data_IF_125172011933
#
_entry.id   IF_125172011933
#
_cell.length_a   1.000
_cell.length_b   1.000
_cell.length_c   1.000
_cell.angle_alpha   90.00
_cell.angle_beta   90.00
_cell.angle_gamma   90.00
#
_symmetry.space_group_name_H-M   'P 1'
#
loop_
_entity.id
_entity.type
_entity.pdbx_description
1 polymer ?
#
# COMPACT_ATOMS: atom_id res chain seq x y z
N UNK A 1 23.93 -7.53 -2.47
CA UNK A 1 23.03 -6.37 -2.64
C UNK A 1 23.28 -5.13 -1.87
N UNK A 2 23.36 -3.96 -2.09
CA UNK A 2 24.24 -3.03 -1.46
C UNK A 2 23.03 -2.54 -0.78
N UNK A 3 23.22 -1.71 0.54
CA UNK A 3 22.24 -1.77 1.40
C UNK A 3 22.20 0.02 1.63
N UNK A 4 23.29 0.51 0.91
CA UNK A 4 23.33 2.19 0.60
C UNK A 4 22.09 2.99 0.58
N UNK A 5 21.99 3.91 0.77
CA UNK A 5 21.07 5.00 1.46
C UNK A 5 20.67 5.35 -0.03
N UNK A 6 21.55 5.69 -1.12
CA UNK A 6 21.66 6.33 -2.09
C UNK A 6 21.05 5.21 -3.32
N UNK A 7 21.42 3.98 -2.91
CA UNK A 7 20.64 2.62 -3.64
C UNK A 7 19.17 2.58 -3.76
N UNK A 8 18.96 2.71 -2.40
CA UNK A 8 17.56 2.40 -1.61
C UNK A 8 16.59 4.20 -2.62
N UNK A 9 17.19 5.51 -2.21
CA UNK A 9 17.25 6.79 -3.19
C UNK A 9 16.32 6.21 -4.18
N UNK A 10 17.76 5.96 -5.19
CA UNK A 10 17.26 5.66 -7.00
C UNK A 10 15.98 5.01 -6.74
N UNK A 11 16.00 3.47 -6.02
CA UNK A 11 14.99 2.69 -6.51
C UNK A 11 13.62 3.36 -6.09
N UNK A 12 13.36 4.23 -5.29
CA UNK A 12 11.63 4.49 -5.04
C UNK A 12 11.60 5.50 -5.89
N UNK A 13 12.19 5.30 -6.68
CA UNK A 13 12.15 6.34 -7.82
C UNK A 13 11.95 5.77 -9.13
N UNK A 14 12.64 4.62 -9.10
CA UNK A 14 12.39 3.39 -10.30
C UNK A 14 10.65 2.65 -10.50
N UNK A 15 10.81 3.31 -11.46
CA UNK A 15 8.83 2.98 -11.89
C UNK A 15 8.83 1.31 -11.87
N UNK A 16 9.73 0.54 -12.50
CA UNK A 16 9.90 -0.71 -12.93
C UNK A 16 10.34 -1.84 -11.88
N UNK A 17 10.58 -1.22 -10.85
CA UNK A 17 10.57 -1.62 -9.41
C UNK A 17 9.48 -1.83 -8.49
N UNK A 18 9.03 -3.02 -8.06
CA UNK A 18 7.68 -3.19 -7.03
C UNK A 18 8.40 -2.96 -5.69
N UNK A 19 7.45 -2.36 -4.50
CA UNK A 19 7.57 -2.01 -3.23
C UNK A 19 7.72 -3.50 -2.44
N UNK A 20 7.89 -4.48 -2.83
CA UNK A 20 8.10 -5.98 -2.20
C UNK A 20 9.43 -6.40 -2.50
N UNK A 21 9.79 -5.29 -3.82
CA UNK A 21 11.56 -5.80 -3.62
C UNK A 21 12.52 -4.65 -3.03
N UNK A 22 11.79 -3.64 -2.94
CA UNK A 22 12.94 -2.26 -2.38
C UNK A 22 12.43 -2.66 -0.46
N UNK A 23 11.27 -3.18 -0.15
CA UNK A 23 11.05 -3.41 1.41
C UNK A 23 12.05 -4.17 1.89
N UNK A 24 12.87 -5.43 1.63
CA UNK A 24 14.03 -5.96 2.24
C UNK A 24 15.10 -4.81 2.29
N UNK A 25 15.30 -4.40 1.53
CA UNK A 25 16.46 -3.06 1.55
C UNK A 25 16.17 -2.06 2.52
N UNK A 26 15.06 -1.69 2.50
CA UNK A 26 14.72 -0.71 3.37
C UNK A 26 14.95 -1.19 4.76
N UNK A 27 14.14 -2.49 4.81
CA UNK A 27 14.41 -2.94 6.52
C UNK A 27 15.60 -3.22 6.79
N UNK A 28 16.72 -3.24 6.27
CA UNK A 28 17.88 -3.89 6.02
C UNK A 28 18.58 -2.43 6.83
N UNK A 29 18.51 -1.76 6.00
CA UNK A 29 18.86 -0.06 6.30
C UNK A 29 18.52 0.17 7.59
N UNK A 30 17.13 -0.09 7.84
CA UNK A 30 16.24 0.55 9.21
C UNK A 30 17.39 -0.28 10.67
N UNK A 31 17.57 -1.65 10.39
CA UNK A 31 18.15 -2.15 11.12
C UNK A 31 19.42 -1.98 11.29
N UNK A 32 20.48 -1.39 10.16
CA UNK A 32 21.80 -1.38 10.72
C UNK A 32 21.74 0.28 10.99
N UNK A 33 20.74 1.14 10.92
CA UNK A 33 20.76 2.07 12.19
C UNK A 33 20.41 2.10 13.21
N UNK A 34 19.67 0.83 13.15
CA UNK A 34 18.69 0.99 14.51
C UNK A 34 17.61 1.53 14.95
N UNK A 35 16.78 1.97 14.02
CA UNK A 35 15.47 2.49 13.67
C UNK A 35 14.48 1.27 14.03
N UNK A 36 14.52 0.91 14.91
CA UNK A 36 13.41 -0.28 15.51
C UNK A 36 11.67 -0.14 14.92
N UNK A 37 11.19 1.23 15.12
CA UNK A 37 10.00 1.60 14.98
C UNK A 37 9.76 1.30 13.39
N UNK A 38 10.76 2.07 12.65
CA UNK A 38 10.83 2.06 11.01
C UNK A 38 11.28 0.79 10.79
N UNK A 39 11.47 -0.36 11.31
CA UNK A 39 12.18 -1.60 10.97
C UNK A 39 10.51 -2.93 11.41
N UNK A 40 10.07 -2.21 12.35
CA UNK A 40 8.90 -2.93 12.65
C UNK A 40 7.74 -2.47 11.75
N UNK A 41 7.36 -1.36 11.21
CA UNK A 41 6.67 -1.23 10.42
C UNK A 41 6.84 -1.09 9.05
N UNK A 42 7.86 -1.33 8.93
CA UNK A 42 8.22 -1.94 7.29
C UNK A 42 7.75 -3.00 7.00
N UNK A 43 8.34 -4.44 7.86
CA UNK A 43 8.31 -5.10 8.29
C UNK A 43 6.41 -5.31 8.10
N UNK A 44 5.71 -5.12 8.85
CA UNK A 44 3.87 -4.90 9.36
C UNK A 44 3.50 -4.42 7.66
N UNK A 45 4.06 -3.70 7.19
CA UNK A 45 3.92 -3.22 5.69
C UNK A 45 3.90 -4.71 4.58
N UNK A 46 5.29 -5.07 4.83
CA UNK A 46 5.40 -6.17 4.06
C UNK A 46 4.91 -7.40 4.36
N UNK A 47 4.28 -7.94 5.55
CA UNK A 47 4.27 -9.43 5.30
C UNK A 47 2.59 -9.06 5.68
N UNK A 48 1.72 -7.84 6.04
CA UNK A 48 0.62 -7.31 6.75
C UNK A 48 0.32 -7.59 7.98
N UNK A 49 -0.84 -6.94 8.38
CA UNK A 49 -1.00 -6.61 9.65
C UNK A 49 -2.05 -7.96 10.23
N UNK A 50 -1.46 -8.12 11.75
CA UNK A 50 -1.96 -9.14 12.18
C UNK A 50 -3.97 -9.15 12.34
N UNK A 51 -4.19 -7.58 12.68
CA UNK A 51 -5.41 -7.89 13.22
C UNK A 51 -6.01 -5.98 13.03
N UNK A 52 -6.73 -5.57 12.37
CA UNK A 52 -7.05 -4.08 11.94
C UNK A 52 -6.64 -3.14 12.90
N UNK A 53 -6.73 -3.30 14.03
CA UNK A 53 -6.10 -2.23 14.79
C UNK A 53 -4.69 -1.71 15.19
N UNK A 54 -3.93 -2.81 14.68
CA UNK A 54 -2.30 -2.88 14.27
C UNK A 54 -2.46 -1.72 13.04
N UNK A 55 -3.23 -1.76 12.12
CA UNK A 55 -2.82 -1.45 10.83
C UNK A 55 -3.38 0.34 10.58
N UNK A 56 -2.37 1.21 10.73
CA UNK A 56 -2.13 2.60 10.20
C UNK A 56 -3.34 3.22 9.76
N UNK A 57 -4.40 4.29 10.06
CA UNK A 57 -4.68 5.05 9.30
C UNK A 57 -5.10 4.87 8.19
N UNK A 58 -4.36 5.11 7.41
CA UNK A 58 -4.49 5.18 5.71
C UNK A 58 -4.79 3.82 5.28
N UNK A 59 -4.53 3.00 6.07
CA UNK A 59 -5.31 1.32 5.43
C UNK A 59 -6.52 1.13 5.97
N UNK A 60 -7.36 2.18 6.62
CA UNK A 60 -8.31 1.57 7.93
C UNK A 60 -9.58 2.31 7.06
N UNK A 61 -11.31 1.99 7.04
CA UNK A 61 -12.12 2.89 6.36
C UNK A 61 -12.00 3.30 5.20
N UNK A 62 -11.52 2.12 4.13
CA UNK A 62 -11.20 3.08 2.77
C UNK A 62 -12.59 2.64 1.93
N UNK A 63 -12.92 3.90 1.16
CA UNK A 63 -14.05 4.04 0.65
C UNK A 63 -14.19 2.66 -0.55
N UNK A 64 -14.99 1.99 -0.49
CA UNK A 64 -15.60 1.32 -2.05
C UNK A 64 -17.08 1.44 -2.08
N UNK A 65 -17.23 0.63 -3.39
CA UNK A 65 -18.48 0.45 -3.80
C UNK A 65 -19.24 -0.93 -3.67
N UNK A 66 -20.57 -0.80 -3.35
CA UNK A 66 -21.33 -2.35 -3.01
C UNK A 66 -22.01 -2.51 -4.16
N UNK A 67 -21.72 -3.96 -4.27
CA UNK A 67 -22.35 -4.33 -6.06
C UNK A 67 -22.82 -5.73 -5.42
N UNK A 68 -23.86 -5.98 -6.04
CA UNK A 68 -24.75 -6.98 -5.93
C UNK A 68 -24.41 -7.86 -7.36
N UNK A 69 -24.70 -9.87 -6.91
CA UNK A 69 -24.33 -10.41 -7.84
C UNK A 69 -25.83 -10.77 -8.86
N UNK A 70 -25.74 -10.43 -10.01
CA UNK A 70 -26.83 -10.88 -10.53
C UNK A 70 -26.39 -11.90 -11.31
N UNK A 71 -27.85 -12.81 -11.59
CA UNK A 71 -28.03 -14.06 -12.59
C UNK A 71 -27.40 -13.76 -14.15
N UNK A 72 -27.96 -12.55 -14.62
CA UNK A 72 -28.00 -12.45 -15.24
C UNK A 72 -26.81 -11.05 -16.38
N UNK A 73 -26.71 -9.96 -15.62
CA UNK A 73 -25.72 -9.51 -15.77
C UNK A 73 -24.05 -9.36 -14.65
N UNK A 74 -23.89 -10.34 -14.33
CA UNK A 74 -23.11 -10.39 -13.65
C UNK A 74 -22.58 -8.84 -12.18
N UNK A 75 -21.91 -8.29 -11.81
CA UNK A 75 -22.08 -7.62 -10.80
C UNK A 75 -22.22 -5.98 -10.97
N UNK A 76 -23.76 -6.00 -10.33
CA UNK A 76 -23.96 -4.70 -10.92
C UNK A 76 -24.00 -3.87 -9.31
N UNK A 77 -24.18 -2.02 -9.62
CA UNK A 77 -23.94 -1.45 -8.42
C UNK A 77 -25.64 -2.08 -7.07
N UNK A 78 -25.45 -2.14 -6.24
CA UNK A 78 -26.51 -2.85 -5.22
C UNK A 78 -27.62 -1.31 -5.06
N UNK A 79 -28.57 -1.88 -4.84
CA UNK A 79 -29.72 -0.43 -4.71
C UNK A 79 -29.47 0.00 -2.85
N UNK A 80 -28.54 0.39 -2.42
CA UNK A 80 -28.15 0.92 -1.70
C UNK A 80 -28.05 2.74 -1.55
N UNK A 81 -28.45 2.63 -0.31
CA UNK A 81 -28.69 4.03 0.13
C UNK A 81 -27.26 4.81 0.85
N UNK A 82 -27.55 5.98 1.04
CA UNK A 82 -26.18 6.76 0.76
C UNK A 82 -25.91 6.81 2.48
N UNK A 83 -26.62 6.28 3.95
CA UNK A 83 -26.89 5.65 4.96
C UNK A 83 -25.91 4.29 5.06
N UNK A 84 -26.33 3.17 3.99
CA UNK A 84 -25.39 1.67 4.26
C UNK A 84 -24.32 2.13 3.35
N UNK A 85 -24.50 2.88 2.29
CA UNK A 85 -23.30 3.05 1.67
C UNK A 85 -21.84 3.77 2.86
N UNK A 86 -22.73 4.34 3.83
CA UNK A 86 -21.47 4.72 4.77
C UNK A 86 -21.41 3.84 6.04
N UNK A 87 -22.33 2.86 6.32
CA UNK A 87 -21.99 1.60 6.97
C UNK A 87 -21.44 0.83 6.86
N UNK A 88 -21.33 0.37 4.97
CA UNK A 88 -21.03 -0.95 4.77
C UNK A 88 -20.03 -0.91 3.36
N UNK A 89 -19.83 0.67 2.95
CA UNK A 89 -19.25 0.75 2.09
C UNK A 89 -17.55 0.93 1.73
N UNK A 90 -17.21 0.38 2.99
CA UNK A 90 -15.98 0.69 3.43
C UNK A 90 -14.73 -0.13 3.89
N UNK A 91 -13.95 -0.57 3.36
CA UNK A 91 -12.89 -2.05 3.99
C UNK A 91 -11.28 -1.38 4.27
N UNK A 92 -11.19 -2.61 5.35
CA UNK A 92 -9.26 -2.23 5.72
C UNK A 92 -8.73 -3.23 5.01
N UNK A 93 -7.42 -2.81 4.44
CA UNK A 93 -6.49 -3.40 3.96
C UNK A 93 -5.34 -3.58 4.72
N UNK A 94 -5.52 -4.73 5.12
CA UNK A 94 -4.46 -5.29 6.11
C UNK A 94 -3.27 -6.16 5.37
N UNK A 95 -3.44 -6.23 4.44
CA UNK A 95 -2.47 -7.81 3.38
C UNK A 95 -1.06 -7.15 3.25
N UNK A 96 0.30 -7.47 3.43
CA UNK A 96 0.85 -7.34 2.92
C UNK A 96 1.36 -6.45 1.51
N UNK A 97 1.87 -5.90 1.07
CA UNK A 97 2.35 -5.25 -0.01
C UNK A 97 2.23 -5.83 -1.08
N UNK A 98 2.83 -7.11 -1.49
CA UNK A 98 2.95 -8.04 -2.41
C UNK A 98 1.61 -8.17 -3.35
N UNK A 99 0.54 -8.49 -1.85
CA UNK A 99 -1.17 -8.90 -2.53
C UNK A 99 -1.62 -7.73 -2.99
N UNK A 100 -1.21 -6.27 -2.50
CA UNK A 100 -2.06 -4.87 -2.59
C UNK A 100 -1.40 -4.53 -4.39
N UNK A 101 -0.18 -4.68 -4.78
CA UNK A 101 0.38 -4.70 -5.65
C UNK A 101 0.29 -5.31 -6.92
N UNK A 102 0.07 -6.56 -6.48
CA UNK A 102 -0.76 -8.07 -7.45
C UNK A 102 -2.38 -7.53 -8.07
N UNK A 103 -3.14 -6.86 -7.15
CA UNK A 103 -4.33 -6.17 -6.96
C UNK A 103 -3.89 -5.02 -7.91
N UNK A 104 -3.09 -4.03 -8.29
CA UNK A 104 -2.97 -2.89 -8.92
C UNK A 104 -1.90 -3.43 -10.18
N UNK A 105 -1.40 -4.16 -10.23
CA UNK A 105 -0.76 -5.00 -11.57
C UNK A 105 -1.60 -5.63 -12.65
N UNK A 106 -2.53 -6.52 -12.22
CA UNK A 106 -3.76 -7.01 -12.67
C UNK A 106 -5.18 -6.45 -13.09
N UNK A 107 -5.24 -5.45 -11.73
CA UNK A 107 -7.11 -4.37 -12.70
C UNK A 107 -6.00 -3.31 -13.82
N UNK A 108 -6.66 -3.21 -14.72
CA UNK A 108 -6.97 -2.16 -15.26
C UNK A 108 -7.41 -0.41 -14.34
N UNK A 109 -6.99 0.66 -15.25
CA UNK A 109 -7.37 1.58 -14.93
C UNK A 109 -9.26 2.15 -15.12
N UNK A 110 -9.91 1.65 -14.13
CA UNK A 110 -11.40 2.33 -13.22
C UNK A 110 -11.35 0.69 -12.97
N UNK A 111 -10.91 -0.26 -13.16
CA UNK A 111 -11.68 -1.67 -12.28
C UNK A 111 -11.12 -1.29 -11.02
N UNK A 112 -11.61 -2.53 -10.15
CA UNK A 112 -11.18 -2.58 -8.73
C UNK A 112 -11.06 -4.36 -8.46
N UNK A 113 -11.01 -4.08 -7.41
CA UNK A 113 -10.71 -5.36 -6.22
C UNK A 113 -12.03 -5.79 -5.80
N UNK A 114 -13.03 -6.85 -6.00
CA UNK A 114 -14.29 -7.00 -5.34
C UNK A 114 -13.94 -8.54 -4.32
N UNK A 115 -14.32 -7.87 -3.23
CA UNK A 115 -14.03 -8.78 -1.72
C UNK A 115 -15.82 -8.74 -1.21
N UNK A 116 -15.62 -10.06 -0.97
CA UNK A 116 -17.19 -10.40 -0.48
C UNK A 116 -17.57 -9.57 1.37
N UNK A 117 -18.62 -9.06 1.32
CA UNK A 117 -18.72 -9.03 2.58
C UNK A 117 -18.91 -10.05 3.49
N UNK A 118 -18.37 -9.45 4.78
CA UNK A 118 -18.61 -11.09 5.55
C UNK A 118 -19.47 -11.65 5.55
N UNK A 119 -20.07 -12.67 6.73
CA UNK A 119 -21.99 -12.83 6.97
C UNK A 119 -22.54 -12.54 7.19
N UNK A 120 -21.66 -11.67 8.00
CA UNK A 120 -22.89 -11.34 9.31
C UNK A 120 -23.68 -9.70 8.41
N UNK A 121 -22.75 -9.04 7.98
CA UNK A 121 -22.77 -7.82 7.42
C UNK A 121 -23.64 -7.69 6.14
N UNK A 122 -23.30 -8.86 5.33
CA UNK A 122 -24.06 -9.68 3.86
C UNK A 122 -25.41 -9.64 4.84
N UNK A 123 -25.77 -10.28 6.01
CA UNK A 123 -26.94 -10.61 6.42
C UNK A 123 -27.58 -9.44 6.91
N UNK A 124 -27.16 -8.74 7.38
CA UNK A 124 -27.84 -7.19 7.87
C UNK A 124 -28.49 -6.56 6.26
N UNK A 125 -27.41 -6.01 5.35
CA UNK A 125 -27.42 -5.60 4.15
C UNK A 125 -28.53 -6.31 2.97
N UNK A 126 -28.69 -7.57 3.03
CA UNK A 126 -29.39 -8.06 2.35
C UNK A 126 -30.83 -8.12 2.47
N UNK A 127 -31.06 -7.89 4.44
CA UNK A 127 -32.42 -7.64 4.59
C UNK A 127 -33.14 -6.35 4.62
N UNK A 128 -32.25 -5.32 4.65
CA UNK A 128 -31.92 -3.64 4.47
C UNK A 128 -32.50 -3.62 3.26
N UNK A 129 -32.24 -4.24 2.32
CA UNK A 129 -32.83 -4.27 0.78
C UNK A 129 -33.42 -5.11 0.14
N UNK A 130 -33.87 -6.03 0.78
CA UNK A 130 -34.82 -6.80 0.58
C UNK A 130 -33.95 -7.42 -0.89
N UNK A 131 -33.39 -8.41 -1.12
CA UNK A 131 -32.15 -8.65 -2.02
C UNK A 131 -31.47 -9.87 -1.23
N UNK A 132 -32.09 -11.64 -1.78
CA UNK A 132 -30.93 -12.65 -1.97
C UNK A 132 -29.45 -12.66 -2.41
N UNK A 133 -28.93 -11.40 -3.18
CA UNK A 133 -27.90 -11.83 -4.22
C UNK A 133 -26.88 -11.54 -3.17
N UNK A 134 -25.38 -12.24 -3.50
CA UNK A 134 -23.86 -12.11 -3.09
C UNK A 134 -23.92 -10.69 -2.72
N UNK A 135 -23.13 -10.08 -2.26
CA UNK A 135 -23.11 -8.68 -2.08
C UNK A 135 -21.28 -8.42 -2.28
N UNK A 136 -20.41 -7.88 -2.79
CA UNK A 136 -19.52 -7.53 -2.28
C UNK A 136 -19.30 -5.90 -2.47
N UNK A 137 -17.84 -5.31 -1.86
CA UNK A 137 -17.76 -4.23 -1.95
C UNK A 137 -16.12 -4.22 -3.05
N UNK A 138 -16.50 -3.61 -3.92
CA UNK A 138 -15.75 -3.10 -5.08
C UNK A 138 -14.59 -1.78 -4.86
N UNK A 139 -13.54 -2.19 -4.31
CA UNK A 139 -12.76 -1.40 -4.27
C UNK A 139 -11.81 -0.54 -5.29
N UNK A 140 -11.76 0.09 -5.28
CA UNK A 140 -11.11 0.96 -6.86
C UNK A 140 -9.34 0.81 -6.77
N UNK A 141 -8.81 0.36 -8.14
CA UNK A 141 -7.38 0.70 -8.04
C UNK A 141 -6.61 1.30 -7.78
N UNK A 142 -7.51 2.83 -7.68
CA UNK A 142 -6.64 4.09 -7.15
C UNK A 142 -6.43 4.12 -5.56
N UNK A 143 -7.32 3.48 -5.00
CA UNK A 143 -7.20 2.91 -3.44
C UNK A 143 -5.52 1.95 -3.13
N UNK A 144 -5.49 1.13 -3.68
CA UNK A 144 -4.42 0.27 -3.82
C UNK A 144 -3.50 0.74 -3.84
N UNK A 145 -3.38 1.73 -5.29
CA UNK A 145 -2.04 2.32 -5.66
C UNK A 145 -1.73 3.65 -4.60
N UNK A 146 -2.96 4.47 -4.16
CA UNK A 146 -2.46 5.43 -3.39
C UNK A 146 -1.86 4.72 -2.03
N UNK A 147 -2.18 3.89 -1.31
CA UNK A 147 -1.59 3.03 -0.23
C UNK A 147 -0.28 2.64 -0.87
N UNK A 148 0.35 2.00 -1.78
CA UNK A 148 1.42 1.55 -2.24
C UNK A 148 2.51 2.80 -2.39
N UNK A 149 1.55 3.74 -2.89
CA UNK A 149 2.55 5.43 -3.22
C UNK A 149 3.09 5.98 -2.12
N UNK A 150 1.68 5.98 -1.01
CA UNK A 150 2.12 6.30 0.50
C UNK A 150 3.08 5.49 1.38
N UNK A 151 2.95 4.41 1.07
CA UNK A 151 4.36 3.31 1.66
C UNK A 151 5.95 3.93 1.16
N UNK A 152 5.65 3.90 -0.53
CA UNK A 152 6.51 4.27 -1.50
C UNK A 152 7.70 5.54 -0.52
N UNK A 153 6.25 6.53 -0.88
CA UNK A 153 6.89 7.89 -0.43
C UNK A 153 7.30 8.18 0.62
N UNK A 154 6.74 7.46 1.89
CA UNK A 154 7.16 7.17 2.90
C UNK A 154 8.84 6.94 3.40
N UNK A 155 9.35 5.89 2.58
CA UNK A 155 10.73 5.02 2.42
C UNK A 155 11.32 5.83 1.64
N UNK A 156 11.02 6.90 0.97
CA UNK A 156 11.66 8.18 -0.13
C UNK A 156 11.97 9.53 0.70
N UNK A 157 10.85 10.02 1.42
CA UNK A 157 11.09 10.60 2.44
C UNK A 157 12.17 10.56 3.51
N UNK A 158 12.31 9.03 4.25
CA UNK A 158 13.18 8.86 4.64
C UNK A 158 14.56 8.41 4.53
N UNK A 159 14.66 8.20 3.67
CA UNK A 159 15.85 8.33 2.65
C UNK A 159 16.77 9.97 2.45
N UNK A 160 15.69 10.69 2.08
CA UNK A 160 16.04 11.38 1.95
C UNK A 160 16.50 12.42 2.88
N UNK A 161 16.34 12.77 4.19
CA UNK A 161 16.36 12.98 5.33
C UNK A 161 17.45 12.20 5.95
N UNK A 162 17.80 10.78 5.89
CA UNK A 162 18.96 10.05 6.04
C UNK A 162 20.43 11.01 5.12
N UNK A 163 20.16 11.56 3.87
CA UNK A 163 21.38 11.72 3.34
C UNK A 163 20.90 13.61 3.43
N UNK A 164 20.60 14.00 3.72
CA UNK A 164 20.52 15.34 4.30
C UNK A 164 21.34 15.51 5.77
N UNK A 165 21.32 14.24 6.47
CA UNK A 165 22.52 14.28 7.83
C UNK A 165 23.20 14.15 7.15
N UNK A 166 23.98 13.81 6.26
CA UNK A 166 25.51 13.52 5.37
C UNK A 166 25.29 11.89 5.78
N UNK A 167 24.58 11.05 5.79
CA UNK A 167 25.15 9.57 5.86
C UNK A 167 24.40 9.00 4.20
N UNK A 168 24.92 9.73 3.21
CA UNK A 168 24.67 9.61 2.21
C UNK A 168 26.45 8.65 1.65
N UNK A 169 25.80 7.62 0.36
CA UNK A 169 27.50 6.99 -0.16
C UNK A 169 26.84 5.63 0.23
N UNK A 170 27.90 4.81 0.12
CA UNK A 170 28.18 3.07 0.11
C UNK A 170 28.52 3.38 1.75
N UNK A 171 27.49 2.77 2.58
CA UNK A 171 27.96 2.41 3.99
C UNK A 171 27.30 1.04 4.13
N UNK A 172 29.10 0.36 4.34
CA UNK A 172 28.29 -1.25 5.21
C UNK A 172 28.24 -1.51 6.55
N UNK A 173 28.51 -0.58 7.50
CA UNK A 173 27.96 -0.34 8.88
C UNK A 173 27.84 1.11 9.32
N UNK A 174 27.21 1.46 9.88
CA UNK A 174 26.74 2.59 10.62
C UNK A 174 27.84 2.88 12.00
N UNK A 175 28.13 4.11 12.46
CA UNK A 175 29.07 4.06 13.87
C UNK A 175 28.22 4.26 14.56
N UNK A 176 28.10 4.45 16.01
CA UNK A 176 27.50 4.99 16.97
C UNK A 176 27.24 6.67 17.15
N UNK A 177 28.22 7.41 16.74
CA UNK A 177 27.79 8.70 16.49
C UNK A 177 26.69 8.74 14.91
N UNK A 178 27.28 7.67 14.18
CA UNK A 178 26.10 8.37 12.81
C UNK A 178 24.92 8.42 13.06
N UNK A 179 24.43 6.65 13.83
CA UNK A 179 23.58 6.45 14.71
C UNK A 179 22.59 7.69 15.60
N UNK A 180 23.44 8.22 16.20
CA UNK A 180 22.46 9.14 17.15
C UNK A 180 22.25 10.19 16.37
N UNK A 181 23.31 10.45 15.16
CA UNK A 181 22.79 11.70 14.66
C UNK A 181 20.96 11.81 13.79
N UNK A 182 20.53 10.65 14.00
CA UNK A 182 19.44 10.01 13.09
C UNK A 182 18.29 9.73 13.95
N UNK A 183 18.50 9.14 15.32
CA UNK A 183 17.48 8.82 15.84
C UNK A 183 16.12 9.24 16.52
N UNK A 184 15.98 10.47 16.26
CA UNK A 184 14.85 11.15 15.73
C UNK A 184 14.28 10.76 14.55
N UNK A 185 15.05 10.28 13.71
CA UNK A 185 13.91 9.73 12.12
C UNK A 185 13.14 8.45 12.57
N UNK A 186 13.78 7.53 13.71
CA UNK A 186 12.68 6.85 13.85
C UNK A 186 11.00 6.27 14.56
N UNK A 187 10.43 7.29 13.80
CA UNK A 187 9.73 8.17 13.38
C UNK A 187 8.27 7.38 12.04
N UNK A 188 8.37 6.19 11.71
CA UNK A 188 7.53 6.20 10.41
C UNK A 188 6.02 6.88 10.13
N UNK A 189 5.22 7.21 11.61
CA UNK A 189 4.30 8.29 11.14
C UNK A 189 4.53 9.90 10.85
N UNK A 190 5.72 9.82 10.52
CA UNK A 190 5.97 11.02 10.39
C UNK A 190 6.10 11.64 8.79
N UNK A 191 6.79 10.05 8.36
CA UNK A 191 6.94 9.89 6.75
C UNK A 191 5.78 9.89 6.16
N UNK A 192 5.03 8.67 6.30
CA UNK A 192 3.70 8.29 5.89
C UNK A 192 2.55 9.60 5.90
N UNK A 193 2.27 10.52 7.16
CA UNK A 193 1.72 11.25 6.69
C UNK A 193 2.37 12.18 6.19
N UNK A 194 3.23 12.84 6.45
CA UNK A 194 3.87 13.98 5.20
C UNK A 194 3.87 13.08 3.55
N UNK A 195 4.09 11.47 3.54
CA UNK A 195 4.00 11.03 1.84
C UNK A 195 2.34 11.23 1.78
N UNK A 196 1.60 11.09 2.52
CA UNK A 196 0.02 11.22 1.78
C UNK A 196 -0.35 12.70 1.94
N UNK A 197 0.38 13.66 2.73
CA UNK A 197 0.00 15.14 2.42
C UNK A 197 0.48 15.67 0.81
N UNK A 198 1.51 14.95 0.17
CA UNK A 198 2.58 15.25 -0.58
C UNK A 198 2.32 14.14 -2.21
N UNK A 199 1.75 13.61 -1.68
CA UNK A 199 2.10 12.21 -2.27
C UNK A 199 1.63 12.50 -4.19
N UNK A 200 0.89 13.50 -4.60
CA UNK A 200 0.82 14.32 -5.94
C UNK A 200 2.32 14.80 -6.78
N UNK A 201 2.75 14.81 -5.68
CA UNK A 201 4.42 15.84 -5.89
C UNK A 201 5.66 15.03 -6.08
N UNK A 202 5.44 13.93 -4.77
CA UNK A 202 6.60 13.10 -4.54
C UNK A 202 7.18 12.85 -6.45
N UNK A 203 8.52 12.37 -6.48
CA UNK A 203 8.92 12.23 -7.19
C UNK A 203 8.83 10.22 -7.74
N UNK A 204 8.04 9.32 -6.77
CA UNK A 204 7.69 8.70 -7.12
C UNK A 204 6.66 8.18 -8.09
N UNK A 205 6.85 7.32 -8.74
CA UNK A 205 5.91 6.40 -9.73
C UNK A 205 4.88 5.63 -9.40
N UNK A 206 3.92 5.75 -10.02
CA UNK A 206 2.55 4.78 -9.71
C UNK A 206 3.00 3.50 -9.91
N UNK A 207 2.16 2.46 -9.21
CA UNK A 207 2.21 1.08 -9.75
C UNK A 207 2.22 0.48 -11.05
N UNK A 208 2.42 0.69 -12.24
CA UNK A 208 1.92 0.35 -13.80
C UNK A 208 1.03 -0.93 -13.46
N UNK A 209 0.57 -0.52 -13.96
CA UNK A 209 -0.88 -2.05 -14.47
C UNK A 209 0.17 -2.51 -15.66
N UNK A 210 0.14 -4.00 -15.52
CA UNK A 210 0.91 -4.63 -16.81
C UNK A 210 0.19 -4.03 -18.22
N UNK A 211 1.21 -3.11 -18.66
CA UNK A 211 0.51 -2.30 -19.90
C UNK A 211 1.29 -2.85 -20.98
N UNK A 212 1.09 -3.21 -21.56
CA UNK A 212 1.07 -3.75 -23.28
C UNK A 212 2.16 -4.78 -23.87
N UNK A 213 3.40 -4.03 -23.31
CA UNK A 213 4.95 -4.85 -23.32
C UNK A 213 4.56 -6.30 -23.36
N UNK A 214 4.33 -6.35 -21.80
CA UNK A 214 4.60 -7.97 -21.34
C UNK A 214 3.38 -9.07 -22.17
N UNK A 215 2.47 -8.63 -22.75
CA UNK A 215 1.21 -8.76 -23.41
C UNK A 215 1.78 -9.33 -25.23
N UNK A 216 2.65 -8.19 -25.53
CA UNK A 216 3.06 -8.61 -27.18
C UNK A 216 4.55 -8.83 -27.01
N UNK A 217 5.06 -9.12 -25.96
CA UNK A 217 6.34 -9.77 -25.60
C UNK A 217 6.26 -10.76 -24.50
N UNK A 218 5.39 -11.55 -25.13
CA UNK A 218 5.52 -13.10 -23.97
C UNK A 218 7.01 -13.06 -23.27
N UNK A 219 6.78 -13.69 -22.33
CA UNK A 219 7.97 -14.59 -21.65
C UNK A 219 8.65 -14.76 -22.63
N UNK A 220 9.74 -14.40 -22.97
CA UNK A 220 11.40 -15.42 -23.00
C UNK A 220 11.72 -16.06 -22.16
N UNK A 221 11.23 -17.16 -21.41
CA UNK A 221 11.52 -17.96 -20.85
C UNK A 221 10.89 -18.83 -20.48
#
# INVERSE_FOLDING_TARGET
>A
MSASINHLDERTQDSGELLEDIMPSAITLAMMLRHKKMAAWLRAELDGYQDHDAAPPYRRNLPGHIVAKSPQYGWIPAPVSDQQTQEFGHLDLIEGTKSLEKVCVNSKKGDGNRLLLDEDDMAILQKQINLSAELAINLSRNVYSRLLITVRGAIYLWTQELMARGLAGEHNHYSPEERAQVTDLDTPEGFWRKAMDEADTLPIPDVRSAGFFERMFGRAS
#
